data_IF_657046715424
#
_entry.id   IF_657046715424
#
_cell.length_a   1.000
_cell.length_b   1.000
_cell.length_c   1.000
_cell.angle_alpha   90.00
_cell.angle_beta   90.00
_cell.angle_gamma   90.00
#
_symmetry.space_group_name_H-M   'P 1'
#
loop_
_entity.id
_entity.type
_entity.pdbx_description
1 polymer ?
#
# COMPACT_ATOMS: atom_id res chain seq x y z
N UNK A 1 -6.36 -20.16 1.54
CA UNK A 1 -5.25 -19.08 2.48
C UNK A 1 -5.83 -18.26 2.41
N UNK A 2 -5.99 -17.98 3.98
CA UNK A 2 -6.19 -16.68 5.02
C UNK A 2 -5.89 -15.74 4.11
N UNK A 3 -6.98 -14.27 3.86
CA UNK A 3 -7.26 -13.31 3.43
C UNK A 3 -6.37 -12.21 4.25
N UNK A 4 -5.62 -11.56 3.55
CA UNK A 4 -4.57 -10.51 4.35
C UNK A 4 -5.05 -9.23 4.99
N UNK A 5 -5.85 -9.59 6.42
CA UNK A 5 -6.42 -8.33 6.71
C UNK A 5 -5.28 -7.03 6.50
N UNK A 6 -5.66 -5.81 5.85
CA UNK A 6 -5.25 -4.45 6.06
C UNK A 6 -5.96 -3.77 6.95
N UNK A 7 -4.77 -3.20 7.58
CA UNK A 7 -4.95 -2.72 8.82
C UNK A 7 -4.02 -1.35 8.95
N UNK A 8 -3.15 -1.12 8.44
CA UNK A 8 -2.49 0.02 8.26
C UNK A 8 -3.18 0.83 7.16
N UNK A 9 -3.42 2.50 7.78
CA UNK A 9 -4.21 3.56 7.19
C UNK A 9 -3.36 3.72 5.52
N UNK A 10 -2.01 3.90 5.69
CA UNK A 10 -1.27 4.30 4.58
C UNK A 10 -1.86 3.06 3.47
N UNK A 11 -2.06 1.91 3.76
CA UNK A 11 -2.13 0.94 2.65
C UNK A 11 -3.32 1.08 1.91
N UNK A 12 -4.62 1.71 3.26
CA UNK A 12 -6.02 1.81 3.08
C UNK A 12 -5.43 3.15 1.97
N UNK A 13 -4.97 4.08 2.03
CA UNK A 13 -4.62 5.22 1.66
C UNK A 13 -3.90 5.01 -0.41
N UNK A 14 -2.97 3.81 -0.04
CA UNK A 14 -2.55 3.47 -1.29
C UNK A 14 -3.49 2.59 -2.14
N UNK A 15 -4.48 2.13 -1.49
CA UNK A 15 -5.86 1.41 -2.12
C UNK A 15 -6.50 2.49 -3.03
N UNK A 16 -6.93 3.54 -2.55
CA UNK A 16 -7.72 3.88 -3.01
C UNK A 16 -6.97 5.17 -3.81
N UNK A 17 -5.93 5.56 -3.26
CA UNK A 17 -5.28 6.01 -4.86
C UNK A 17 -5.12 5.55 -5.91
N UNK A 18 -4.86 4.24 -5.70
CA UNK A 18 -4.63 3.50 -7.23
C UNK A 18 -5.93 2.66 -7.71
N UNK A 19 -7.11 3.22 -6.71
CA UNK A 19 -8.61 2.73 -7.94
C UNK A 19 -8.59 3.92 -8.71
N UNK A 20 -8.10 5.19 -8.24
CA UNK A 20 -8.58 6.78 -8.32
C UNK A 20 -7.77 7.21 -9.50
N UNK A 21 -6.58 5.79 -10.31
CA UNK A 21 -5.35 6.44 -10.84
C UNK A 21 -4.48 7.46 -10.30
N UNK A 22 -4.63 7.90 -9.08
CA UNK A 22 -3.42 8.91 -8.75
C UNK A 22 -1.84 8.33 -8.37
N UNK A 23 -1.22 7.85 -10.00
CA UNK A 23 0.49 7.82 -9.25
C UNK A 23 1.43 8.64 -8.69
N UNK A 24 1.40 9.90 -8.25
CA UNK A 24 1.68 10.72 -7.56
C UNK A 24 1.23 10.04 -6.08
N UNK A 25 0.38 10.14 -5.48
CA UNK A 25 0.12 9.37 -4.02
C UNK A 25 0.82 7.98 -3.99
N UNK A 26 0.39 6.94 -5.28
CA UNK A 26 0.84 5.79 -4.77
C UNK A 26 2.10 5.69 -4.71
N UNK A 27 3.04 6.41 -5.86
CA UNK A 27 4.47 6.40 -5.69
C UNK A 27 4.95 7.01 -4.26
N UNK A 28 4.15 8.06 -3.97
CA UNK A 28 4.64 8.81 -2.77
C UNK A 28 4.24 7.96 -1.36
N UNK A 29 2.84 7.25 -1.24
CA UNK A 29 3.00 5.87 0.11
C UNK A 29 4.10 5.07 -0.09
N UNK A 30 4.26 4.71 -1.45
CA UNK A 30 5.46 3.76 -1.42
C UNK A 30 6.35 3.65 -0.74
N UNK A 31 6.84 4.78 -1.27
CA UNK A 31 8.65 5.68 -0.85
C UNK A 31 8.58 5.73 1.05
N UNK A 32 7.54 6.17 1.40
CA UNK A 32 7.95 6.65 3.12
C UNK A 32 7.00 4.87 3.59
N UNK A 33 6.22 3.92 3.22
CA UNK A 33 6.36 2.71 3.71
C UNK A 33 8.04 1.98 3.78
N UNK A 34 8.69 2.24 2.65
CA UNK A 34 9.69 1.48 2.18
C UNK A 34 11.06 2.42 3.31
N UNK A 35 10.61 3.55 3.35
CA UNK A 35 11.54 4.67 4.52
C UNK A 35 11.53 3.69 5.87
N UNK A 36 10.33 3.93 6.36
CA UNK A 36 9.76 3.42 7.33
C UNK A 36 10.30 1.87 8.02
N UNK A 37 10.18 0.92 6.92
CA UNK A 37 10.90 -0.30 6.98
C UNK A 37 12.16 -0.36 6.85
N UNK A 38 13.08 0.58 6.32
CA UNK A 38 14.44 0.57 6.18
C UNK A 38 14.62 1.04 7.57
N UNK A 39 14.66 1.68 8.22
CA UNK A 39 14.83 2.00 9.17
C UNK A 39 14.26 0.84 10.66
N UNK A 40 14.22 -0.16 10.55
CA UNK A 40 13.53 -1.04 11.33
C UNK A 40 12.47 -0.39 12.95
N UNK A 41 11.86 0.29 12.47
CA UNK A 41 11.17 1.06 13.78
C UNK A 41 9.96 0.19 12.78
N UNK A 42 9.57 -1.02 12.52
CA UNK A 42 8.02 -1.33 12.40
C UNK A 42 8.51 -2.97 11.71
N UNK A 43 7.68 -3.94 12.24
CA UNK A 43 7.66 -5.13 12.70
C UNK A 43 7.80 -6.02 10.96
N UNK A 44 7.52 -4.97 9.67
CA UNK A 44 7.25 -4.87 8.53
C UNK A 44 5.78 -5.55 7.76
N UNK A 45 4.70 -5.71 9.44
CA UNK A 45 3.67 -6.03 7.98
C UNK A 45 2.97 -4.60 7.67
N UNK A 46 3.32 -3.70 7.65
CA UNK A 46 2.53 -2.72 6.50
C UNK A 46 3.64 -2.52 5.41
N UNK A 47 4.96 -3.10 4.99
CA UNK A 47 5.48 -3.15 3.91
C UNK A 47 4.50 -4.53 3.01
N UNK A 48 4.37 -6.02 3.82
CA UNK A 48 3.43 -7.05 3.52
C UNK A 48 2.06 -6.65 3.29
N UNK A 49 1.64 -5.75 3.77
CA UNK A 49 0.09 -5.38 3.01
C UNK A 49 -0.04 -4.78 2.19
N UNK A 50 1.20 -3.54 2.10
CA UNK A 50 1.42 -2.83 0.65
C UNK A 50 2.01 -3.64 0.09
N UNK A 51 2.13 -4.55 -0.26
CA UNK A 51 2.76 -5.80 -1.43
C UNK A 51 1.84 -6.29 -1.79
N UNK A 52 1.14 -6.73 -0.87
CA UNK A 52 -0.46 -7.56 -1.44
C UNK A 52 -1.76 -6.44 -2.06
N UNK A 53 -1.38 -5.58 -1.51
CA UNK A 53 -2.45 -4.32 -2.11
C UNK A 53 -1.90 -3.80 -3.60
N UNK A 54 -0.50 -4.47 -3.93
CA UNK A 54 0.41 -3.74 -5.01
C UNK A 54 -0.12 -4.76 -6.37
N UNK A 55 -0.13 -5.66 -5.70
CA UNK A 55 -0.83 -7.57 -6.67
C UNK A 55 -2.04 -7.60 -6.75
N UNK A 56 -3.37 -7.29 -6.20
CA UNK A 56 -4.53 -7.60 -6.09
C UNK A 56 -5.56 -5.91 -6.49
N UNK A 57 -4.91 -4.76 -6.15
CA UNK A 57 -5.59 -3.90 -6.95
C UNK A 57 -5.25 -3.06 -7.80
N UNK A 58 -6.17 -3.20 -8.99
CA UNK A 58 -5.61 -2.51 -10.37
C UNK A 58 -5.78 -1.18 -10.42
N UNK A 59 -4.56 -0.34 -11.38
CA UNK A 59 -4.89 1.27 -11.51
C UNK A 59 -6.03 1.64 -12.07
N UNK A 60 -7.02 2.75 -11.77
CA UNK A 60 -8.15 3.59 -12.35
C UNK A 60 -9.35 2.38 -12.45
N UNK A 61 -9.32 0.80 -11.64
CA UNK A 61 -10.32 -0.06 -11.43
C UNK A 61 -12.18 0.85 -10.99
N UNK A 62 -11.88 2.08 -10.69
CA UNK A 62 -13.08 3.26 -10.21
C UNK A 62 -13.27 4.03 -11.82
N UNK A 63 -12.93 3.62 -12.23
CA UNK A 63 -12.81 4.72 -13.63
C UNK A 63 -13.74 4.35 -14.74
#
# INVERSE_FOLDING_TARGET
>A
MSEMKITHQSVHDYIAAKKRGDRATTDRIVREVGERFATRTTDGSEAAQLLHASMHVTFGEDQ
#
